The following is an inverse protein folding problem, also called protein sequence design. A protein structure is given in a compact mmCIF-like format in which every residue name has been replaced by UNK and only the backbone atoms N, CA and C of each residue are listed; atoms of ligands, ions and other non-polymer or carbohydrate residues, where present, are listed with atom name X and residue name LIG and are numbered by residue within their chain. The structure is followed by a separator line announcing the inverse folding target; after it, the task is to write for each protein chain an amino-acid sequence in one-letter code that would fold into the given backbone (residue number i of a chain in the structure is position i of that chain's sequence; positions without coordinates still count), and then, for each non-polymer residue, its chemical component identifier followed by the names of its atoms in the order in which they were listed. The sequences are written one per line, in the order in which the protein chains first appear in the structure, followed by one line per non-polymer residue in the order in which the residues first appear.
data_IF_881761477032
#
_entry.id   IF_881761477032
#
_cell.length_a   1.000
_cell.length_b   1.000
_cell.length_c   1.000
_cell.angle_alpha   90.00
_cell.angle_beta   90.00
_cell.angle_gamma   90.00
#
_symmetry.space_group_name_H-M   'P 1'
#
loop_
_entity.id
_entity.type
_entity.pdbx_description
1 polymer ?
#
# COMPACT_ATOMS: atom_id res chain seq x y z
N UNK A 1 12.19 38.09 -20.00
CA UNK A 1 13.01 36.59 -20.44
C UNK A 1 12.18 35.84 -19.67
N UNK A 2 11.34 35.32 -20.42
CA UNK A 2 10.50 33.97 -19.67
C UNK A 2 11.17 32.61 -19.27
N UNK A 3 11.50 32.56 -17.84
CA UNK A 3 12.54 31.73 -17.55
C UNK A 3 12.24 30.40 -17.74
N UNK A 4 13.33 29.88 -18.68
CA UNK A 4 13.68 28.59 -19.27
C UNK A 4 13.15 27.76 -18.66
N UNK A 5 11.86 26.89 -19.16
CA UNK A 5 11.39 25.50 -18.59
C UNK A 5 11.80 24.74 -18.08
N UNK A 6 12.57 24.12 -17.37
CA UNK A 6 13.40 23.07 -16.72
C UNK A 6 12.22 22.01 -17.60
N UNK A 7 13.55 21.59 -18.41
CA UNK A 7 12.93 20.16 -19.30
C UNK A 7 13.96 19.14 -18.69
N UNK A 8 13.63 18.25 -18.71
CA UNK A 8 14.23 16.99 -18.62
C UNK A 8 15.29 16.31 -19.57
N UNK A 9 16.58 15.81 -19.41
CA UNK A 9 17.55 15.14 -20.29
C UNK A 9 17.07 14.04 -20.81
N UNK A 10 17.31 13.59 -22.19
CA UNK A 10 16.59 12.04 -22.55
C UNK A 10 17.24 11.47 -21.38
N UNK A 11 18.20 11.43 -21.01
CA UNK A 11 19.12 10.50 -19.85
C UNK A 11 18.32 10.21 -18.75
N UNK A 12 17.82 11.24 -17.87
CA UNK A 12 16.92 11.16 -16.85
C UNK A 12 15.40 10.96 -17.31
N UNK A 13 14.82 11.16 -18.22
CA UNK A 13 13.64 10.17 -18.72
C UNK A 13 13.64 8.78 -18.93
N UNK A 14 14.98 8.41 -19.42
CA UNK A 14 15.11 6.93 -19.37
C UNK A 14 15.75 6.51 -18.63
N UNK A 15 16.34 6.55 -17.48
CA UNK A 15 16.32 6.51 -16.26
C UNK A 15 15.05 6.28 -15.68
N UNK A 16 14.38 7.63 -15.34
CA UNK A 16 13.45 7.21 -14.86
C UNK A 16 12.45 6.15 -14.94
N UNK A 17 12.22 6.18 -15.79
CA UNK A 17 10.80 5.25 -16.98
C UNK A 17 11.26 4.25 -16.49
N UNK A 18 12.57 3.44 -16.13
CA UNK A 18 13.06 2.31 -15.49
C UNK A 18 12.17 2.08 -14.28
N UNK A 19 12.18 3.13 -13.25
CA UNK A 19 11.33 2.48 -12.21
C UNK A 19 10.05 1.86 -12.22
N UNK A 20 9.44 1.91 -13.77
CA UNK A 20 8.27 0.84 -13.76
C UNK A 20 8.79 -0.71 -13.81
N UNK A 21 10.02 -0.94 -13.59
CA UNK A 21 10.48 -2.39 -13.44
C UNK A 21 11.13 -2.59 -11.74
N UNK A 22 10.63 -3.42 -10.96
CA UNK A 22 11.28 -3.48 -10.28
C UNK A 22 12.98 -4.06 -9.32
N UNK A 23 13.90 -4.22 -10.16
CA UNK A 23 14.90 -4.19 -10.29
C UNK A 23 15.53 -2.87 -9.80
N UNK A 24 15.30 -1.61 -10.92
CA UNK A 24 15.69 -0.50 -11.13
C UNK A 24 15.30 0.21 -10.00
N UNK A 25 14.00 0.36 -9.18
CA UNK A 25 13.88 0.78 -7.55
C UNK A 25 14.38 0.49 -6.99
N UNK A 26 15.02 -1.23 -6.32
CA UNK A 26 15.99 -1.40 -6.18
C UNK A 26 17.32 -0.95 -5.97
N UNK A 27 17.96 -1.18 -7.06
CA UNK A 27 19.06 -0.07 -7.24
C UNK A 27 19.26 0.98 -6.95
N UNK A 28 18.29 1.75 -6.88
CA UNK A 28 18.09 3.09 -7.39
C UNK A 28 17.64 3.54 -5.89
N UNK A 29 16.87 2.91 -5.53
CA UNK A 29 16.24 3.28 -3.95
C UNK A 29 15.36 4.32 -3.97
N UNK A 30 14.17 4.49 -5.51
CA UNK A 30 13.56 5.20 -6.35
C UNK A 30 12.19 4.73 -6.35
N UNK A 31 11.52 5.52 -6.36
CA UNK A 31 9.95 4.61 -6.91
C UNK A 31 9.06 5.93 -7.90
N UNK A 32 8.26 5.43 -8.15
CA UNK A 32 7.13 6.46 -9.29
C UNK A 32 5.89 6.33 -8.63
N UNK A 33 5.15 7.61 -8.06
CA UNK A 33 4.26 8.04 -7.25
C UNK A 33 3.12 8.71 -9.04
N UNK A 34 2.10 7.83 -9.37
CA UNK A 34 1.55 8.47 -10.04
C UNK A 34 0.07 9.06 -10.08
N UNK A 35 -0.29 10.04 -10.19
CA UNK A 35 -1.41 10.78 -9.89
C UNK A 35 -1.88 11.56 -9.19
N UNK A 36 -3.04 12.70 -9.32
CA UNK A 36 -2.78 13.63 -8.20
C UNK A 36 -3.41 13.48 -6.75
N UNK A 37 -3.69 12.54 -6.35
CA UNK A 37 -4.12 12.34 -5.20
C UNK A 37 -3.02 11.43 -4.28
N UNK A 38 -1.98 11.03 -5.30
CA UNK A 38 -1.31 10.32 -4.62
C UNK A 38 0.32 11.70 -4.19
N UNK A 39 0.33 12.18 -5.48
CA UNK A 39 1.30 13.18 -5.30
C UNK A 39 1.06 14.43 -4.33
N UNK A 40 -0.11 14.63 -4.58
CA UNK A 40 -0.35 15.74 -2.97
C UNK A 40 -0.23 14.82 -1.72
N UNK A 41 -0.55 13.72 -1.50
CA UNK A 41 -0.54 12.85 -0.20
C UNK A 41 1.32 12.54 -0.40
N UNK A 42 1.88 12.35 -0.81
CA UNK A 42 3.13 12.82 -1.11
C UNK A 42 3.58 13.52 -0.08
N UNK A 43 3.40 15.06 -0.95
CA UNK A 43 3.76 16.17 -0.05
C UNK A 43 3.39 16.62 0.92
N UNK A 44 2.12 16.04 1.22
CA UNK A 44 1.86 16.21 2.87
C UNK A 44 2.64 15.18 3.71
N UNK A 45 2.76 14.13 3.60
CA UNK A 45 3.69 13.04 4.13
C UNK A 45 5.40 13.54 4.24
N UNK A 46 5.45 14.36 3.55
CA UNK A 46 7.26 15.34 3.64
C UNK A 46 7.98 13.82 2.64
N UNK A 47 8.11 13.55 1.76
CA UNK A 47 8.27 12.08 1.46
C UNK A 47 9.30 13.40 0.38
N UNK A 48 10.47 12.93 0.74
CA UNK A 48 12.03 13.00 -0.47
C UNK A 48 11.47 12.64 -1.40
N UNK A 49 10.98 13.52 -2.23
CA UNK A 49 10.79 14.02 -3.77
C UNK A 49 11.52 14.19 -4.39
N UNK A 50 12.20 13.41 -5.34
CA UNK A 50 13.20 14.35 -6.51
C UNK A 50 12.86 15.35 -7.31
N UNK A 51 11.42 14.86 -8.01
CA UNK A 51 11.14 15.96 -8.94
C UNK A 51 9.54 15.75 -8.91
N UNK A 52 8.53 16.53 -9.64
CA UNK A 52 7.48 16.18 -9.95
C UNK A 52 7.47 15.94 -11.44
N UNK A 53 6.81 15.44 -12.26
CA UNK A 53 6.99 15.71 -13.59
C UNK A 53 5.29 15.79 -14.21
N UNK A 54 5.09 16.97 -15.10
CA UNK A 54 4.01 17.78 -15.24
C UNK A 54 4.12 17.77 -17.22
N UNK A 55 2.54 17.66 -17.72
CA UNK A 55 2.71 17.89 -18.93
C UNK A 55 2.97 18.82 -19.36
N UNK A 56 4.40 19.55 -20.47
CA UNK A 56 4.67 20.42 -21.11
C UNK A 56 3.54 21.58 -21.43
N UNK A 57 2.70 21.03 -22.17
CA UNK A 57 1.18 22.04 -22.01
C UNK A 57 0.83 22.39 -20.80
N UNK A 58 1.01 22.24 -19.77
CA UNK A 58 0.62 22.51 -18.03
C UNK A 58 1.71 23.06 -17.19
N UNK A 59 2.78 22.97 -17.84
CA UNK A 59 3.61 23.70 -16.79
C UNK A 59 3.73 24.63 -15.95
N UNK A 60 3.14 25.96 -17.26
CA UNK A 60 3.07 27.22 -16.38
C UNK A 60 2.07 27.15 -15.38
N UNK A 61 1.01 25.94 -15.65
CA UNK A 61 0.08 26.05 -14.44
C UNK A 61 0.52 25.63 -13.04
N UNK A 62 1.04 24.14 -13.59
CA UNK A 62 1.29 23.22 -12.32
C UNK A 62 2.43 23.90 -12.06
N UNK A 63 3.43 23.96 -12.31
CA UNK A 63 4.88 25.01 -11.89
C UNK A 63 3.95 25.63 -10.30
N UNK A 64 3.48 26.16 -10.47
CA UNK A 64 3.21 27.12 -8.72
C UNK A 64 2.53 26.60 -8.03
N UNK A 65 1.63 24.98 -8.43
CA UNK A 65 1.11 24.03 -7.42
C UNK A 65 2.05 23.40 -6.36
N UNK A 66 3.38 23.74 -6.83
CA UNK A 66 4.43 22.67 -6.06
C UNK A 66 5.71 23.29 -5.28
N UNK A 67 5.84 23.62 -3.53
CA UNK A 67 6.17 24.05 -2.91
C UNK A 67 7.91 24.23 -3.63
N UNK A 68 8.95 25.07 -3.25
CA UNK A 68 9.96 25.30 -3.30
C UNK A 68 10.82 24.15 -1.78
N UNK A 69 11.70 23.57 -2.26
CA UNK A 69 12.48 23.56 -3.72
C UNK A 69 12.37 22.61 -4.35
N UNK A 70 10.60 21.53 -4.40
CA UNK A 70 10.84 20.52 -5.31
C UNK A 70 11.09 21.13 -7.25
N UNK A 71 11.44 20.92 -7.54
CA UNK A 71 11.89 20.67 -9.12
C UNK A 71 10.53 20.16 -9.58
N UNK A 72 10.10 21.01 -10.36
CA UNK A 72 8.57 20.65 -11.21
C UNK A 72 9.41 20.89 -12.93
N UNK A 73 8.91 19.78 -13.46
CA UNK A 73 10.23 19.39 -14.77
C UNK A 73 8.67 19.27 -15.82
N UNK A 74 9.10 19.68 -16.57
CA UNK A 74 7.83 19.97 -18.16
C UNK A 74 8.14 18.49 -18.81
N UNK A 75 7.26 17.38 -19.04
CA UNK A 75 7.09 16.45 -19.57
C UNK A 75 6.74 16.09 -20.95
N UNK A 76 7.07 16.18 -22.08
CA UNK A 76 6.41 16.16 -23.34
C UNK A 76 5.88 14.81 -23.84
N UNK A 77 4.14 14.93 -24.22
CA UNK A 77 3.05 13.50 -23.94
C UNK A 77 3.44 12.11 -25.02
N UNK A 78 4.47 12.42 -25.66
CA UNK A 78 4.96 11.54 -26.24
C UNK A 78 5.79 10.32 -24.81
N UNK A 79 6.40 11.57 -24.08
CA UNK A 79 7.26 10.71 -22.75
C UNK A 79 6.82 10.09 -21.80
N UNK A 80 5.94 10.34 -21.56
CA UNK A 80 4.52 10.07 -20.15
C UNK A 80 4.43 8.86 -20.76
N UNK A 81 4.31 8.60 -22.18
CA UNK A 81 3.66 7.04 -22.26
C UNK A 81 4.66 5.69 -21.86
N UNK A 82 6.05 6.89 -21.40
CA UNK A 82 7.27 5.96 -21.04
C UNK A 82 7.20 5.57 -19.71
N UNK A 83 6.72 6.18 -18.91
CA UNK A 83 6.41 5.93 -17.80
C UNK A 83 5.00 5.65 -16.87
N UNK A 84 3.93 5.35 -17.80
CA UNK A 84 2.60 4.83 -17.51
C UNK A 84 2.22 3.50 -18.32
N UNK A 85 2.62 2.67 -17.86
CA UNK A 85 1.74 0.92 -18.10
C UNK A 85 0.03 1.21 -18.26
N UNK A 86 -0.22 2.70 -17.83
CA UNK A 86 -1.96 2.55 -17.63
C UNK A 86 -2.43 3.59 -18.22
N UNK A 87 -3.51 3.31 -18.96
CA UNK A 87 -4.19 4.26 -20.25
C UNK A 87 -4.30 5.35 -19.57
N UNK A 88 -4.63 6.09 -18.08
CA UNK A 88 -4.95 7.62 -17.70
C UNK A 88 -3.55 7.75 -17.01
N UNK A 89 -2.69 8.31 -17.88
CA UNK A 89 -1.68 9.76 -16.62
C UNK A 89 -2.91 10.58 -16.21
N UNK A 90 -2.80 10.50 -15.06
CA UNK A 90 -4.07 12.32 -14.65
C UNK A 90 -3.09 13.35 -14.65
N UNK A 91 -2.07 13.29 -15.39
CA UNK A 91 -1.07 14.04 -16.31
C UNK A 91 -0.35 14.61 -15.33
N UNK A 92 0.27 13.80 -13.83
CA UNK A 92 0.99 14.24 -13.16
C UNK A 92 1.46 13.08 -12.20
N UNK A 93 3.52 12.77 -12.37
CA UNK A 93 4.00 11.60 -11.94
C UNK A 93 5.09 12.48 -10.68
N UNK A 94 5.48 12.46 -10.13
CA UNK A 94 6.72 12.52 -8.90
C UNK A 94 7.32 11.20 -9.02
N UNK A 95 8.49 11.67 -8.59
CA UNK A 95 9.78 10.63 -8.70
C UNK A 95 10.10 10.88 -6.95
N UNK A 96 10.19 10.28 -6.29
CA UNK A 96 10.52 9.73 -4.74
C UNK A 96 11.53 8.73 -4.70
N UNK A 97 12.43 8.86 -2.94
CA UNK A 97 13.05 7.77 -2.93
C UNK A 97 12.17 7.05 -1.63
N UNK A 98 12.65 5.47 -1.90
CA UNK A 98 11.97 4.56 -0.88
C UNK A 98 12.29 5.31 0.77
N UNK A 99 11.48 4.70 1.68
CA UNK A 99 11.78 4.79 3.04
C UNK A 99 10.80 3.98 3.59
N UNK A 100 11.24 4.07 5.23
CA UNK A 100 10.66 3.12 6.06
C UNK A 100 10.25 3.77 7.12
N UNK A 101 8.86 3.88 7.93
CA UNK A 101 8.45 4.53 8.93
C UNK A 101 8.57 3.33 10.20
N UNK A 102 8.84 4.38 11.14
CA UNK A 102 8.89 3.86 12.43
C UNK A 102 7.77 3.10 12.42
N UNK A 103 7.59 1.98 13.56
CA UNK A 103 6.31 1.31 14.11
C UNK A 103 5.65 2.03 14.94
N UNK A 104 4.63 1.97 14.79
CA UNK A 104 3.97 3.06 15.89
C UNK A 104 2.90 1.85 17.21
N UNK A 105 2.29 2.67 18.15
CA UNK A 105 1.79 2.10 18.97
C UNK A 105 0.36 2.05 18.47
N UNK A 106 -0.58 1.16 18.17
CA UNK A 106 -1.75 0.83 18.37
C UNK A 106 -2.40 -0.64 18.52
N UNK A 107 -3.70 -0.53 18.46
CA UNK A 107 -4.68 -2.07 19.07
C UNK A 107 -4.44 -2.93 17.88
N UNK A 108 -4.72 -2.53 16.38
CA UNK A 108 -4.60 -3.74 15.32
C UNK A 108 -3.11 -3.38 14.80
N UNK A 109 -3.32 -4.55 14.54
CA UNK A 109 -1.87 -4.60 13.25
C UNK A 109 -2.43 -6.16 12.40
N UNK A 110 -2.36 -5.50 11.18
CA UNK A 110 -2.34 -6.79 9.68
C UNK A 110 -1.73 -7.08 9.41
N UNK A 111 -1.93 -8.55 9.35
CA UNK A 111 -0.77 -9.41 8.44
C UNK A 111 -1.52 -10.30 7.65
N UNK A 112 -0.88 -10.16 6.13
CA UNK A 112 -1.16 -10.74 4.81
C UNK A 112 0.24 -11.88 4.79
N UNK A 113 -0.32 -13.31 4.85
CA UNK A 113 0.16 -14.17 4.25
C UNK A 113 1.06 -14.16 3.13
N UNK A 114 -0.05 -13.97 1.93
CA UNK A 114 0.59 -13.81 0.47
C UNK A 114 -0.51 -12.28 0.09
N UNK A 115 -0.39 -11.52 -0.48
CA UNK A 115 -0.95 -10.91 -1.65
C UNK A 115 -0.71 -10.57 -2.78
N UNK A 116 -0.75 -11.30 -3.64
CA UNK A 116 -0.31 -11.18 -5.01
C UNK A 116 -0.51 -10.29 -6.17
N UNK A 117 -1.92 -9.94 -6.15
CA UNK A 117 -2.47 -8.58 -6.87
C UNK A 117 -2.05 -7.55 -6.05
N UNK A 118 -1.52 -6.52 -6.98
CA UNK A 118 -1.31 -4.61 -6.51
C UNK A 118 -1.84 -4.13 -6.40
N UNK A 119 -3.31 -4.66 -6.96
CA UNK A 119 -4.35 -3.29 -6.69
C UNK A 119 -4.74 -4.03 -5.68
N UNK A 120 -4.93 -5.41 -4.61
CA UNK A 120 -5.54 -5.31 -3.50
C UNK A 120 -4.10 -5.41 -2.22
N UNK A 121 -3.46 -5.41 -2.91
CA UNK A 121 -2.27 -5.09 -1.83
C UNK A 121 -2.57 -3.58 -1.45
N UNK A 122 -2.38 -2.42 -2.67
CA UNK A 122 -2.64 -0.75 -2.35
C UNK A 122 -3.68 -1.06 -1.41
N UNK A 123 -5.00 -2.06 -1.76
CA UNK A 123 -5.91 -1.33 -0.97
C UNK A 123 -6.18 -2.09 0.59
N UNK A 124 -5.53 -3.01 0.89
CA UNK A 124 -5.48 -3.33 2.16
C UNK A 124 -4.53 -2.89 2.83
N UNK A 125 -3.49 -2.00 2.47
CA UNK A 125 -2.28 -0.85 2.81
C UNK A 125 -3.74 0.77 3.47
N UNK A 126 -4.87 0.66 2.57
CA UNK A 126 -6.14 1.94 2.63
C UNK A 126 -6.65 1.12 3.94
N UNK A 127 -6.65 0.18 4.04
CA UNK A 127 -7.69 -0.60 5.14
C UNK A 127 -6.71 -0.24 5.85
N UNK A 128 -5.83 -0.51 6.17
CA UNK A 128 -5.43 -1.03 7.38
C UNK A 128 -4.84 0.66 8.48
N UNK A 129 -4.69 1.95 7.61
CA UNK A 129 -4.50 3.23 7.65
C UNK A 129 -5.31 3.80 8.05
N UNK A 130 -6.85 3.38 7.26
CA UNK A 130 -7.82 4.26 7.92
C UNK A 130 -8.53 3.42 8.99
N UNK A 131 -8.20 2.34 9.53
CA UNK A 131 -8.51 1.62 11.07
C UNK A 131 -7.05 1.99 11.93
N UNK A 132 -6.13 2.97 11.66
CA UNK A 132 -5.17 3.18 12.28
C UNK A 132 -4.59 1.88 13.13
N UNK A 133 -4.50 0.96 11.99
CA UNK A 133 -3.09 -0.49 12.61
C UNK A 133 -1.78 0.55 12.46
N UNK A 134 -1.35 -0.66 13.80
CA UNK A 134 0.33 -0.10 13.79
C UNK A 134 0.96 -0.82 12.92
N UNK A 135 0.86 -1.70 12.29
CA UNK A 135 1.48 -1.45 10.75
C UNK A 135 0.55 -3.05 9.84
N UNK A 136 1.42 -3.00 8.62
CA UNK A 136 1.21 -3.93 7.83
C UNK A 136 2.24 -5.06 7.16
N UNK A 137 1.89 -5.84 7.67
CA UNK A 137 3.32 -6.93 7.46
C UNK A 137 2.53 -8.04 6.14
N UNK A 138 3.43 -8.02 5.23
CA UNK A 138 3.42 -8.97 4.02
C UNK A 138 4.44 -10.24 4.27
N UNK A 139 3.88 -11.00 4.28
CA UNK A 139 5.10 -12.57 3.79
C UNK A 139 5.00 -12.21 2.64
N UNK A 140 5.80 -13.17 2.43
CA UNK A 140 6.54 -13.86 1.54
C UNK A 140 6.05 -13.98 0.13
N UNK A 141 6.82 -13.63 -1.52
CA UNK A 141 5.48 -13.63 -2.49
C UNK A 141 4.52 -12.64 -2.78
N UNK A 142 4.08 -11.74 -1.75
CA UNK A 142 3.08 -10.61 -1.68
C UNK A 142 3.98 -9.77 -2.72
N UNK A 143 3.17 -8.56 -3.68
CA UNK A 143 2.92 -7.56 -4.43
C UNK A 143 4.49 -6.60 -3.62
N UNK A 144 5.40 -6.27 -4.45
CA UNK A 144 6.17 -5.17 -3.76
C UNK A 144 5.84 -3.78 -3.81
N UNK A 145 6.18 -2.96 -2.53
CA UNK A 145 4.85 -1.85 -1.87
C UNK A 145 5.24 -0.96 -3.20
N UNK A 146 6.48 -0.57 -3.61
CA UNK A 146 6.60 0.46 -4.18
C UNK A 146 6.53 0.14 -6.13
N UNK A 147 5.66 -0.71 -6.05
CA UNK A 147 4.94 -1.17 -7.88
C UNK A 147 4.25 -0.04 -7.85
N UNK A 148 4.41 0.93 -9.01
CA UNK A 148 3.25 1.74 -9.40
C UNK A 148 1.64 1.49 -9.19
N UNK A 149 1.37 0.21 -9.38
CA UNK A 149 -0.38 0.21 -9.15
C UNK A 149 -0.54 -0.37 -7.40
N UNK A 150 0.44 -0.98 -6.76
CA UNK A 150 0.36 -0.53 -5.44
C UNK A 150 0.55 0.96 -4.74
N UNK A 151 1.31 1.56 -5.31
CA UNK A 151 1.97 3.00 -4.58
C UNK A 151 0.51 4.02 -4.72
N UNK A 152 -0.23 3.34 -6.43
CA UNK A 152 -1.76 4.33 -6.87
C UNK A 152 -2.93 3.55 -6.26
N UNK A 153 -2.53 2.62 -5.82
CA UNK A 153 -4.05 1.81 -4.63
C UNK A 153 -3.71 1.94 -3.60
N UNK A 154 -2.91 2.11 -2.60
CA UNK A 154 -2.73 2.64 -1.77
C UNK A 154 -3.38 3.87 -1.56
N UNK A 155 -3.98 5.06 -2.27
CA UNK A 155 -4.33 6.47 -2.27
C UNK A 155 -3.30 6.92 -1.05
N UNK A 156 -1.95 6.66 -0.91
CA UNK A 156 -1.26 7.41 -0.56
C UNK A 156 -1.14 6.95 0.98
N UNK A 157 -1.93 5.87 1.40
CA UNK A 157 -2.02 5.32 2.36
C UNK A 157 -0.44 4.23 3.10
N UNK A 158 0.18 4.07 1.78
CA UNK A 158 1.88 3.75 2.11
C UNK A 158 2.68 4.58 2.81
N UNK A 159 2.04 6.14 2.56
CA UNK A 159 3.07 7.49 2.73
C UNK A 159 3.14 7.64 4.17
N UNK A 160 2.22 6.88 5.14
CA UNK A 160 1.67 6.71 6.40
C UNK A 160 1.72 5.48 7.30
N UNK A 161 1.65 4.88 6.52
CA UNK A 161 1.26 3.22 7.48
C UNK A 161 2.93 2.70 7.29
N UNK A 162 3.15 1.70 8.25
CA UNK A 162 4.44 1.22 8.42
C UNK A 162 4.26 -0.34 7.67
N UNK A 163 4.76 -0.55 6.72
CA UNK A 163 4.92 -1.75 6.34
C UNK A 163 6.02 -2.16 5.95
N UNK A 164 6.02 -3.81 6.39
CA UNK A 164 6.89 -4.97 6.49
C UNK A 164 6.93 -5.95 5.38
N UNK A 165 7.77 -6.17 4.82
CA UNK A 165 7.66 -6.91 3.83
C UNK A 165 8.50 -8.54 4.13
N UNK A 166 8.35 -9.46 3.23
CA UNK A 166 9.24 -10.70 3.48
C UNK A 166 8.90 -11.38 4.78
N UNK A 167 7.84 -10.69 5.75
CA UNK A 167 7.44 -11.19 7.10
C UNK A 167 7.15 -12.78 7.48
N UNK A 168 8.31 -12.86 7.97
CA UNK A 168 8.04 -14.56 8.84
C UNK A 168 6.74 -14.54 9.83
N UNK A 169 5.15 -14.86 9.01
CA UNK A 169 3.99 -14.83 9.63
C UNK A 169 3.54 -15.65 10.82
N UNK A 170 4.76 -17.30 10.53
CA UNK A 170 4.91 -17.91 11.87
C UNK A 170 5.91 -17.25 13.11
N UNK A 171 6.87 -16.93 12.59
CA UNK A 171 7.47 -16.26 13.86
C UNK A 171 6.75 -15.17 14.53
N UNK A 172 5.95 -14.07 13.71
CA UNK A 172 5.48 -13.07 14.12
C UNK A 172 3.98 -13.80 14.74
N UNK A 173 3.23 -14.49 14.59
CA UNK A 173 2.35 -14.98 15.49
C UNK A 173 2.60 -15.79 16.74
N UNK A 174 3.13 -16.51 16.46
CA UNK A 174 4.07 -17.21 17.71
C UNK A 174 4.85 -16.17 18.82
N UNK A 175 5.08 -14.93 18.26
CA UNK A 175 5.86 -13.53 19.52
C UNK A 175 4.78 -12.77 19.55
N UNK A 176 3.47 -12.81 18.61
CA UNK A 176 2.52 -12.21 19.34
C UNK A 176 1.90 -11.93 21.25
N UNK A 177 2.12 -10.86 21.59
CA UNK A 177 1.99 -10.35 22.78
C UNK A 177 0.01 -10.52 23.15
N UNK A 178 -0.45 -10.23 22.27
CA UNK A 178 -1.96 -10.12 22.60
C UNK A 178 -2.75 -11.22 21.62
N UNK A 179 -3.84 -11.02 20.88
CA UNK A 179 -4.64 -11.87 20.40
C UNK A 179 -3.96 -11.87 19.05
N UNK A 180 -3.73 -13.12 18.45
CA UNK A 180 -3.78 -13.29 17.03
C UNK A 180 -5.55 -13.88 16.12
N UNK A 181 -5.70 -13.28 15.32
CA UNK A 181 -6.87 -13.93 14.68
C UNK A 181 -6.56 -14.00 13.71
N UNK A 182 -6.84 -15.33 13.51
CA UNK A 182 -7.20 -15.67 11.98
C UNK A 182 -8.07 -16.02 11.40
N UNK A 183 -8.40 -15.01 10.34
CA UNK A 183 -9.37 -14.65 8.79
C UNK A 183 -9.96 -16.00 8.43
N UNK A 184 -10.41 -16.89 8.27
CA UNK A 184 -10.54 -18.12 7.77
C UNK A 184 -12.46 -17.65 7.22
N UNK A 185 -12.58 -18.26 5.97
CA UNK A 185 -13.80 -18.24 4.64
C UNK A 185 -14.89 -19.20 5.91
N UNK A 186 -14.26 -20.64 5.99
CA UNK A 186 -14.95 -21.31 6.63
C UNK A 186 -14.26 -22.24 7.84
N UNK A 187 -15.40 -22.98 9.12
CA UNK A 187 -14.21 -23.17 10.54
C UNK A 187 -14.41 -22.33 11.35
N UNK A 188 -14.40 -21.27 11.39
CA UNK A 188 -14.46 -20.15 12.34
C UNK A 188 -15.56 -20.00 13.24
N UNK A 189 -15.04 -19.42 14.57
CA UNK A 189 -16.38 -18.91 15.37
C UNK A 189 -16.63 -17.22 14.40
N UNK A 190 -18.05 -17.04 14.54
CA UNK A 190 -18.45 -15.83 14.10
C UNK A 190 -18.10 -14.57 14.51
N UNK A 191 -17.47 -13.43 13.70
CA UNK A 191 -16.64 -12.61 13.61
C UNK A 191 -17.60 -11.78 15.18
N UNK A 192 -18.68 -11.25 14.62
CA UNK A 192 -19.93 -10.72 15.77
C UNK A 192 -19.86 -11.76 17.13
N UNK A 193 -19.13 -12.24 17.40
CA UNK A 193 -19.32 -13.45 19.04
C UNK A 193 -17.92 -13.15 19.70
N UNK A 194 -16.53 -12.00 18.87
CA UNK A 194 -15.62 -12.18 19.31
C UNK A 194 -15.75 -10.79 20.46
N UNK A 195 -15.02 -11.35 21.43
CA UNK A 195 -15.33 -10.64 22.87
C UNK A 195 -14.25 -10.88 23.74
N UNK A 196 -13.50 -9.64 24.32
CA UNK A 196 -12.70 -9.90 25.46
C UNK A 196 -11.35 -10.39 24.68
N UNK A 197 -10.61 -10.13 23.36
CA UNK A 197 -10.00 -10.26 22.36
C UNK A 197 -8.51 -9.30 23.67
N UNK A 198 -7.42 -10.38 23.52
CA UNK A 198 -6.55 -9.57 24.79
C UNK A 198 -5.63 -8.42 23.21
N UNK A 199 -5.54 -7.39 24.05
CA UNK A 199 -4.80 -5.86 22.81
C UNK A 199 -3.48 -6.74 22.92
N UNK A 200 -2.07 -6.22 22.05
CA UNK A 200 -2.64 -5.67 20.49
C UNK A 200 -3.19 -6.53 20.04
N UNK A 201 -4.19 -6.99 18.88
CA UNK A 201 -5.00 -8.00 17.85
C UNK A 201 -3.93 -7.48 16.89
N UNK A 202 -3.94 -9.24 16.01
CA UNK A 202 -2.78 -9.11 15.08
C UNK A 202 -4.19 -9.61 14.67
N UNK A 203 -4.63 -8.86 13.00
CA UNK A 203 -5.46 -9.88 12.14
C UNK A 203 -4.49 -10.01 11.01
N UNK A 204 -4.63 -11.55 10.96
CA UNK A 204 -3.80 -12.41 9.61
C UNK A 204 -4.71 -12.52 8.92
N UNK A 205 -4.72 -12.21 7.39
CA UNK A 205 -5.00 -12.39 6.40
C UNK A 205 -4.56 -13.43 5.43
N UNK A 206 -5.51 -14.32 4.35
CA UNK A 206 -4.76 -15.78 3.86
C UNK A 206 -3.90 -14.68 2.47
N UNK A 207 -4.02 -15.48 1.41
CA UNK A 207 -3.78 -15.55 0.10
C UNK A 207 -5.28 -15.13 -0.20
N UNK A 208 -5.46 -14.47 -1.81
CA UNK A 208 -6.61 -14.17 -2.39
C UNK A 208 -7.49 -15.28 -2.76
N UNK A 209 -7.34 -16.60 -3.54
CA UNK A 209 -8.14 -17.66 -3.58
C UNK A 209 -7.40 -18.92 -2.82
N UNK A 210 -6.52 -19.13 -2.18
CA UNK A 210 -6.21 -20.37 -0.93
C UNK A 210 -6.73 -20.09 0.56
N UNK A 211 -7.02 -19.13 0.26
CA UNK A 211 -7.44 -18.31 2.24
C UNK A 211 -5.92 -18.25 2.89
N UNK A 212 -5.98 -18.53 3.86
CA UNK A 212 -5.37 -18.38 4.99
C UNK A 212 -4.29 -20.25 5.31
N UNK A 213 -3.25 -20.22 5.10
CA UNK A 213 -2.79 -21.76 5.14
C UNK A 213 -2.99 -22.67 6.61
N UNK A 214 -3.09 -23.93 6.90
CA UNK A 214 -3.93 -24.19 7.98
C UNK A 214 -2.57 -24.14 8.70
N UNK A 215 -1.38 -24.17 8.76
CA UNK A 215 -0.36 -24.33 9.05
C UNK A 215 0.08 -22.58 10.17
N UNK A 216 -0.33 -22.01 9.29
CA UNK A 216 -0.78 -20.32 10.19
C UNK A 216 -1.63 -20.04 10.83
N UNK A 217 -3.08 -20.54 10.34
CA UNK A 217 -4.06 -20.88 11.09
C UNK A 217 -4.44 -21.24 12.46
N UNK A 218 -3.88 -22.50 12.49
CA UNK A 218 -3.27 -22.97 13.63
C UNK A 218 -3.23 -22.79 14.88
N UNK A 219 -1.66 -21.78 14.34
CA UNK A 219 -0.93 -20.92 15.41
C UNK A 219 -1.45 -19.44 16.24
N UNK A 220 -2.81 -19.10 15.34
CA UNK A 220 -3.41 -18.16 16.48
C UNK A 220 -4.11 -18.18 17.09
N UNK A 221 -4.42 -17.76 18.01
CA UNK A 221 -5.18 -17.43 19.42
C UNK A 221 -6.73 -18.32 18.71
N UNK A 222 -7.29 -17.40 17.67
CA UNK A 222 -8.88 -17.10 17.42
C UNK A 222 -8.52 -17.28 15.96
N UNK A 223 -9.62 -18.49 15.55
CA UNK A 223 -10.51 -18.64 14.23
C UNK A 223 -11.56 -17.38 14.05
N UNK A 224 -11.59 -16.83 13.12
CA UNK A 224 -13.04 -15.94 13.06
C UNK A 224 -13.48 -15.75 11.52
N UNK A 225 -14.79 -15.84 11.59
CA UNK A 225 -14.99 -16.26 9.78
C UNK A 225 -16.25 -14.92 9.70
N UNK A 226 -17.05 -14.47 8.48
CA UNK A 226 -17.50 -13.86 8.30
C UNK A 226 -19.03 -14.96 7.84
N UNK A 227 -20.05 -15.06 8.39
CA UNK A 227 -21.09 -16.22 8.08
C UNK A 227 -21.70 -15.47 7.10
N UNK A 228 -22.03 -15.67 5.52
CA UNK A 228 -22.78 -15.62 4.56
C UNK A 228 -23.94 -15.24 4.88
N UNK A 229 -25.16 -14.51 4.77
CA UNK A 229 -26.61 -14.81 4.91
C UNK A 229 -27.33 -15.10 3.67
N UNK A 230 -26.71 -15.14 2.25
CA UNK A 230 -26.63 -15.53 1.24
C UNK A 230 -25.77 -16.97 0.53
N UNK A 231 -25.91 -16.15 -0.82
CA UNK A 231 -25.51 -17.70 -1.52
C UNK A 231 -24.09 -17.26 -1.73
N UNK A 232 -23.11 -16.42 -1.89
CA UNK A 232 -21.65 -16.18 -1.66
C UNK A 232 -21.13 -16.88 -0.91
N UNK A 233 -20.00 -17.58 -1.12
CA UNK A 233 -19.31 -18.68 -0.17
C UNK A 233 -18.59 -17.47 -0.12
N UNK A 234 -18.14 -16.58 0.00
CA UNK A 234 -16.48 -15.81 0.35
C UNK A 234 -16.92 -13.97 -0.59
N UNK A 235 -16.34 -13.38 0.37
CA UNK A 235 -16.05 -12.00 0.08
C UNK A 235 -14.44 -11.88 -0.62
N UNK A 236 -14.51 -10.78 -1.22
CA UNK A 236 -12.80 -10.34 -1.65
C UNK A 236 -12.53 -9.89 -0.28
N UNK A 237 -10.71 -10.36 -0.55
CA UNK A 237 -9.94 -10.37 0.40
C UNK A 237 -9.83 -8.85 1.13
N UNK A 238 -10.29 -7.99 0.50
CA UNK A 238 -9.92 -6.49 1.19
C UNK A 238 -11.37 -6.22 1.98
N UNK A 239 -12.97 -6.77 1.35
CA UNK A 239 -14.05 -6.56 1.76
C UNK A 239 -14.16 -7.09 3.29
N UNK A 240 -13.39 -8.41 3.31
CA UNK A 240 -13.59 -9.27 4.19
C UNK A 240 -12.72 -8.56 5.20
N UNK A 241 -11.28 -8.31 4.77
CA UNK A 241 -10.83 -6.86 5.63
C UNK A 241 -10.66 -5.92 6.28
N UNK A 242 -12.09 -5.28 5.43
CA UNK A 242 -12.06 -4.16 5.93
C UNK A 242 -13.41 -4.24 6.94
N UNK A 243 -14.21 -5.26 6.76
CA UNK A 243 -15.33 -5.49 8.12
C UNK A 243 -14.20 -6.14 9.49
N UNK A 244 -13.27 -7.02 9.18
CA UNK A 244 -12.72 -7.53 10.55
C UNK A 244 -12.47 -6.30 10.98
N UNK A 245 -11.47 -5.27 10.38
CA UNK A 245 -10.62 -4.87 10.85
C UNK A 245 -12.11 -3.53 11.50
N UNK A 246 -13.13 -3.29 10.96
CA UNK A 246 -13.61 -2.84 11.58
C UNK A 246 -14.43 -2.87 12.64
N UNK A 247 -14.97 -4.77 12.96
CA UNK A 247 -15.22 -4.84 14.18
C UNK A 247 -14.31 -4.79 15.41
N UNK A 248 -12.94 -5.34 14.78
CA UNK A 248 -11.70 -5.80 15.78
C UNK A 248 -11.26 -4.14 16.44
N UNK A 249 -11.37 -3.02 15.62
CA UNK A 249 -11.12 -2.15 16.05
C UNK A 249 -11.84 -1.30 17.25
N UNK A 250 -13.08 -1.66 16.86
CA UNK A 250 -14.13 -1.01 17.74
C UNK A 250 -14.23 -1.99 19.42
N UNK A 251 -14.01 -3.02 19.19
CA UNK A 251 -13.89 -3.72 20.69
C UNK A 251 -13.37 -3.06 22.09
N UNK A 252 -14.53 -2.99 22.46
CA UNK A 252 -13.88 -2.48 24.15
C UNK A 252 -12.56 -2.90 24.86
#
# INVERSE_FOLDING_TARGET
MRPMTPALTRRQISEWARLTQKKFRRERGQFLIEGEVCVREALRAHLSIEAVLVPASEYDQRSREFPAPIPVLALAASDFARFAKIESTQGILAVARTFELPARTAKLTLACEQVSDPGNCGALMRVAEFFGAAAFHLGPGSAEIWNPKVVRGSMGALFHLPVRTDSKLDELVRAWPGAAVAAVAHGGEPLHSARDLKNPILLVLGHETRGLSDEIAALCSHRLTLSPLGQAESLNLVTAAAVFAYELSNLR
#
